data_IF_755470942041
#
_entry.id   IF_755470942041
#
_cell.length_a   1.000
_cell.length_b   1.000
_cell.length_c   1.000
_cell.angle_alpha   90.00
_cell.angle_beta   90.00
_cell.angle_gamma   90.00
#
_symmetry.space_group_name_H-M   'P 1'
#
loop_
_entity.id
_entity.type
_entity.pdbx_description
1 polymer ?
#
# COMPACT_ATOMS: atom_id res chain seq x y z
N UNK A 1 -2.35 19.28 4.15
CA UNK A 1 -1.46 18.00 3.47
C UNK A 1 -2.49 16.71 2.78
N UNK A 2 -2.13 16.38 1.89
CA UNK A 2 -2.61 15.23 0.94
C UNK A 2 -2.58 14.09 1.43
N UNK A 3 -3.11 13.31 1.72
CA UNK A 3 -2.24 11.73 1.79
C UNK A 3 -3.16 10.86 0.59
N UNK A 4 -2.61 9.81 0.22
CA UNK A 4 -2.90 8.94 -0.55
C UNK A 4 -2.72 7.38 -0.54
N UNK A 5 -3.42 6.69 -1.26
CA UNK A 5 -3.48 5.22 -1.09
C UNK A 5 -3.62 4.46 -2.23
N UNK A 6 -2.81 3.88 -2.78
CA UNK A 6 -2.95 3.19 -3.42
C UNK A 6 -3.48 1.19 -3.48
N UNK A 7 -4.65 1.30 -4.25
CA UNK A 7 -5.21 -0.19 -3.55
C UNK A 7 -6.13 -1.06 -4.78
N UNK A 8 -6.06 -2.42 -4.33
CA UNK A 8 -7.16 -2.53 -5.00
C UNK A 8 -8.29 -2.49 -4.40
N UNK A 9 -9.91 -3.22 -5.53
CA UNK A 9 -11.36 -3.48 -4.70
C UNK A 9 -11.04 -5.14 -3.91
N UNK A 10 -10.35 -5.49 -3.72
CA UNK A 10 -10.36 -6.59 -2.75
C UNK A 10 -10.51 -5.87 -1.47
N UNK A 11 -11.02 -6.04 -0.06
CA UNK A 11 -11.10 -5.95 1.15
C UNK A 11 -10.01 -7.21 1.60
N UNK A 12 -9.17 -6.54 2.10
CA UNK A 12 -8.19 -7.32 3.02
C UNK A 12 -9.18 -7.50 4.66
N UNK A 13 -9.02 -8.85 4.99
CA UNK A 13 -9.82 -9.91 5.88
C UNK A 13 -9.41 -9.11 7.43
N UNK A 14 -8.25 -8.90 7.85
CA UNK A 14 -7.69 -8.15 8.60
C UNK A 14 -7.87 -6.67 8.97
N UNK A 15 -7.91 -5.82 7.84
CA UNK A 15 -8.00 -4.34 8.41
C UNK A 15 -9.19 -3.68 7.81
N UNK A 16 -10.47 -4.59 7.28
CA UNK A 16 -11.43 -4.48 6.46
C UNK A 16 -11.42 -3.27 5.61
N UNK A 17 -10.25 -3.41 5.02
CA UNK A 17 -9.90 -2.02 3.93
C UNK A 17 -9.67 -2.81 2.50
N UNK A 18 -9.67 -1.67 1.85
CA UNK A 18 -8.97 -2.05 0.13
C UNK A 18 -7.56 -2.11 -0.03
N UNK A 19 -7.32 -3.74 -0.26
CA UNK A 19 -6.07 -4.19 0.09
C UNK A 19 -4.95 -3.39 -0.95
N UNK A 20 -4.26 -2.88 -0.12
CA UNK A 20 -2.83 -1.90 -0.52
C UNK A 20 -2.18 -2.89 -1.76
N UNK A 21 -1.39 -1.99 -2.67
CA UNK A 21 -0.81 -2.73 -3.80
C UNK A 21 0.25 -3.27 -3.51
N UNK A 22 1.40 -3.50 -2.55
CA UNK A 22 2.21 -4.59 -2.38
C UNK A 22 1.53 -5.81 -1.60
N UNK A 23 0.57 -5.84 -0.66
CA UNK A 23 -0.13 -6.72 -0.30
C UNK A 23 -0.81 -7.66 -1.42
N UNK A 24 -1.46 -6.68 -1.91
CA UNK A 24 -2.35 -7.36 -3.83
C UNK A 24 -0.93 -7.76 -4.48
N UNK A 25 0.02 -7.73 -4.52
CA UNK A 25 1.16 -8.26 -5.43
C UNK A 25 1.94 -9.41 -4.90
N UNK A 26 1.95 -9.50 -3.11
CA UNK A 26 2.04 -10.62 -2.57
C UNK A 26 1.25 -11.74 -2.53
N UNK A 27 0.02 -11.74 -2.74
CA UNK A 27 -0.97 -12.22 -2.82
C UNK A 27 -1.03 -13.19 -4.15
N UNK A 28 -0.22 -12.75 -5.36
CA UNK A 28 -0.22 -13.50 -6.77
C UNK A 28 1.14 -14.20 -6.46
N UNK A 29 1.53 -14.08 -5.73
CA UNK A 29 3.29 -14.67 -5.39
C UNK A 29 2.92 -15.83 -4.42
N UNK A 30 2.08 -15.52 -3.25
CA UNK A 30 1.22 -16.75 -2.10
C UNK A 30 0.59 -17.32 -2.82
N UNK A 31 -0.29 -17.30 -4.14
CA UNK A 31 -1.07 -18.17 -4.92
C UNK A 31 -0.29 -19.09 -5.79
N UNK A 32 1.05 -18.62 -6.02
CA UNK A 32 1.88 -18.86 -7.26
C UNK A 32 1.52 -18.94 -8.38
N UNK A 33 0.80 -17.70 -8.82
CA UNK A 33 0.25 -17.37 -9.74
C UNK A 33 1.31 -16.53 -11.00
N UNK A 34 2.35 -15.94 -10.54
CA UNK A 34 3.30 -15.68 -10.95
C UNK A 34 4.26 -16.25 -11.28
N UNK A 35 4.89 -15.79 -12.60
CA UNK A 35 5.99 -16.96 -13.52
C UNK A 35 7.23 -16.71 -12.11
N UNK A 36 8.33 -17.74 -12.43
CA UNK A 36 9.88 -18.01 -11.66
C UNK A 36 10.24 -16.74 -11.60
N UNK A 37 10.69 -16.46 -13.01
CA UNK A 37 10.96 -15.03 -13.31
C UNK A 37 10.14 -13.81 -12.36
N UNK A 38 9.07 -13.65 -12.49
CA UNK A 38 8.52 -12.48 -12.07
C UNK A 38 8.72 -12.50 -10.50
N UNK A 39 8.73 -13.94 -9.79
CA UNK A 39 8.71 -14.46 -8.53
C UNK A 39 9.82 -13.63 -8.07
N UNK A 40 11.16 -13.90 -8.76
CA UNK A 40 12.16 -13.26 -8.82
C UNK A 40 12.87 -11.93 -8.43
N UNK A 41 11.98 -11.45 -9.91
CA UNK A 41 11.79 -9.98 -9.65
C UNK A 41 10.94 -9.30 -8.41
N UNK A 42 10.39 -9.87 -8.00
CA UNK A 42 9.21 -9.31 -7.28
C UNK A 42 10.26 -9.25 -5.73
N UNK A 43 11.17 -10.28 -5.40
CA UNK A 43 11.88 -10.48 -4.58
C UNK A 43 12.74 -9.26 -4.57
N UNK A 44 13.65 -8.91 -5.64
CA UNK A 44 14.37 -7.66 -5.93
C UNK A 44 13.82 -6.53 -5.56
N UNK A 45 12.27 -6.31 -5.74
CA UNK A 45 11.90 -4.94 -5.88
C UNK A 45 11.59 -4.74 -4.01
N UNK A 46 10.46 -6.04 -3.51
CA UNK A 46 10.81 -5.95 -1.90
C UNK A 46 11.58 -6.16 -1.06
N UNK A 47 13.08 -6.77 -1.55
CA UNK A 47 14.14 -6.33 -0.61
C UNK A 47 14.89 -4.48 -0.93
N UNK A 48 14.59 -3.91 -2.21
CA UNK A 48 14.80 -2.78 -2.34
C UNK A 48 13.91 -1.94 -1.50
N UNK A 49 12.47 -1.91 -1.27
CA UNK A 49 11.62 -1.27 -1.14
C UNK A 49 12.23 -1.39 0.61
N UNK A 50 12.41 -2.52 1.11
CA UNK A 50 12.64 -2.68 2.62
C UNK A 50 13.88 -1.76 3.07
N UNK A 51 14.81 -1.60 1.85
CA UNK A 51 15.78 -0.72 2.40
C UNK A 51 15.80 0.92 2.56
N UNK A 52 14.73 1.23 1.39
CA UNK A 52 14.67 2.84 0.95
C UNK A 52 13.13 3.56 1.69
N UNK A 53 11.54 2.62 2.07
CA UNK A 53 11.47 2.69 2.63
C UNK A 53 11.13 2.19 4.00
N UNK A 54 10.73 3.04 5.17
CA UNK A 54 11.02 2.53 6.44
C UNK A 54 9.80 2.03 6.74
N UNK A 55 10.13 0.27 7.42
CA UNK A 55 9.32 -0.24 8.21
C UNK A 55 8.64 -0.08 9.30
N UNK A 56 7.33 0.21 9.32
CA UNK A 56 6.65 0.63 10.36
C UNK A 56 6.94 -0.72 12.30
N UNK A 57 7.09 -0.44 13.16
CA UNK A 57 7.27 -1.24 13.83
C UNK A 57 6.38 -2.12 14.26
N UNK A 58 4.93 -1.77 14.21
CA UNK A 58 3.79 -2.91 14.39
C UNK A 58 3.87 -3.93 13.36
N UNK A 59 4.70 -4.07 12.03
CA UNK A 59 4.53 -4.75 11.60
C UNK A 59 5.66 -6.07 11.71
N UNK A 60 6.37 -6.23 12.68
CA UNK A 60 6.92 -6.99 13.73
C UNK A 60 6.26 -8.07 14.16
N UNK A 61 4.75 -7.42 14.66
CA UNK A 61 4.09 -7.95 15.73
C UNK A 61 3.17 -8.84 14.47
N UNK A 62 2.95 -8.58 13.63
CA UNK A 62 1.87 -9.05 12.44
C UNK A 62 0.89 -7.61 12.17
N UNK A 63 0.93 -6.71 12.14
CA UNK A 63 -0.10 -5.89 12.01
C UNK A 63 -0.93 -6.09 13.23
N UNK A 64 -0.73 -6.01 14.61
CA UNK A 64 -2.13 -6.09 15.53
C UNK A 64 -3.17 -5.17 15.36
N UNK A 65 -3.17 -3.68 15.39
CA UNK A 65 -3.60 -2.98 15.02
C UNK A 65 -4.88 -2.89 13.93
N UNK A 66 -4.31 -3.45 13.09
CA UNK A 66 -4.85 -3.98 11.83
C UNK A 66 -5.14 -2.48 10.56
N UNK A 67 -3.62 -1.51 11.37
CA UNK A 67 -3.25 -0.84 10.35
C UNK A 67 -3.32 -0.47 9.17
N UNK A 68 -3.74 0.62 8.74
CA UNK A 68 -3.11 0.61 6.83
C UNK A 68 -2.23 1.85 6.48
N UNK A 69 -1.27 1.93 5.80
CA UNK A 69 -0.66 2.87 5.62
C UNK A 69 -1.50 3.94 4.33
N UNK A 70 -0.84 4.92 4.39
CA UNK A 70 -1.32 5.88 3.66
C UNK A 70 0.00 6.91 2.81
N UNK A 71 0.24 7.48 1.96
CA UNK A 71 1.50 7.93 1.48
C UNK A 71 1.28 9.47 1.67
N UNK A 72 1.91 10.24 2.19
CA UNK A 72 2.26 11.68 2.12
C UNK A 72 2.43 11.77 0.71
N UNK A 73 1.75 13.48 -0.37
CA UNK A 73 1.78 13.82 -0.95
C UNK A 73 2.95 14.84 -1.15
N UNK A 74 4.01 14.26 -1.15
CA UNK A 74 5.31 15.04 -0.72
C UNK A 74 6.31 14.65 -1.92
N UNK A 75 7.36 15.66 -2.04
CA UNK A 75 8.25 14.86 -2.95
C UNK A 75 8.83 13.55 -3.01
N UNK A 76 9.25 13.28 -1.40
CA UNK A 76 9.77 11.68 -1.08
C UNK A 76 8.97 10.99 -1.07
N UNK A 77 7.26 10.99 -0.60
CA UNK A 77 6.60 9.89 -0.97
C UNK A 77 6.07 9.73 -2.41
N UNK A 78 5.96 10.78 -3.08
CA UNK A 78 5.93 10.68 -4.85
C UNK A 78 6.87 9.86 -5.17
N UNK A 79 8.32 10.19 -4.56
CA UNK A 79 9.32 9.17 -5.03
C UNK A 79 8.91 7.93 -5.47
N UNK A 80 8.71 7.13 -3.59
CA UNK A 80 8.23 5.87 -3.25
C UNK A 80 7.25 5.65 -4.37
N UNK A 81 6.05 6.37 -4.65
CA UNK A 81 5.28 5.90 -5.54
C UNK A 81 5.53 5.53 -6.17
N UNK A 82 6.59 6.62 -7.86
CA UNK A 82 7.22 6.59 -8.96
C UNK A 82 7.97 5.28 -8.65
N UNK A 83 8.91 5.08 -8.02
CA UNK A 83 9.82 3.52 -7.61
C UNK A 83 8.90 2.27 -8.07
N UNK A 84 7.45 2.47 -7.99
CA UNK A 84 6.38 1.04 -7.58
C UNK A 84 6.63 0.68 -9.40
N UNK A 85 6.91 0.94 -9.84
CA UNK A 85 6.72 0.56 -11.48
C UNK A 85 6.64 -0.83 -11.92
N UNK A 86 7.34 -1.74 -11.03
CA UNK A 86 6.74 -3.13 -11.07
C UNK A 86 5.74 -3.60 -10.77
N UNK A 87 5.12 -3.20 -9.63
CA UNK A 87 3.69 -3.77 -8.82
C UNK A 87 2.57 -3.16 -9.74
N UNK A 88 2.51 -2.14 -10.34
CA UNK A 88 1.46 -1.33 -11.01
C UNK A 88 1.44 -2.21 -12.50
N UNK A 89 2.72 -2.83 -13.04
CA UNK A 89 2.63 -3.71 -14.02
C UNK A 89 2.54 -4.98 -14.04
N UNK A 90 2.34 -5.52 -12.91
CA UNK A 90 1.77 -6.92 -12.45
C UNK A 90 0.17 -6.44 -11.94
N UNK A 91 0.30 -5.81 -11.42
CA UNK A 91 -1.60 -5.25 -10.94
C UNK A 91 -2.21 -5.79 -12.51
N UNK A 92 -1.88 -4.83 -13.40
CA UNK A 92 -2.16 -4.40 -14.88
C UNK A 92 -1.85 -6.07 -15.62
N UNK A 93 -0.80 -6.48 -15.72
CA UNK A 93 -0.57 -7.48 -16.50
C UNK A 93 -1.53 -9.35 -16.03
N UNK A 94 -2.21 -8.94 -14.61
CA UNK A 94 -3.15 -9.70 -13.76
C UNK A 94 -4.09 -9.37 -13.82
N UNK A 95 -4.67 -8.63 -14.11
CA UNK A 95 -6.43 -7.86 -14.47
C UNK A 95 -6.88 -7.50 -13.33
N UNK A 96 -5.58 -7.15 -12.38
CA UNK A 96 -5.92 -6.27 -11.07
C UNK A 96 -5.83 -4.86 -10.97
N UNK A 97 -7.96 -4.68 -10.94
CA UNK A 97 -8.03 -3.13 -11.06
C UNK A 97 -7.03 -2.13 -9.64
N UNK A 98 -6.48 -1.03 -10.18
CA UNK A 98 -5.76 -0.31 -9.25
C UNK A 98 -6.83 1.40 -8.93
N UNK A 99 -6.87 1.46 -7.94
CA UNK A 99 -7.65 2.81 -7.38
C UNK A 99 -6.55 3.94 -6.08
N UNK A 100 -7.11 5.01 -6.63
CA UNK A 100 -6.35 6.05 -5.46
C UNK A 100 -7.39 6.55 -4.81
N UNK A 101 -7.02 6.17 -3.56
CA UNK A 101 -8.33 6.80 -2.35
C UNK A 101 -7.02 8.72 -1.93
N UNK A 102 -7.76 9.51 -2.48
CA UNK A 102 -7.33 10.79 -1.60
C UNK A 102 -7.62 11.25 -0.30
N UNK A 103 -6.88 12.04 0.71
CA UNK A 103 -7.59 13.27 1.83
C UNK A 103 -6.92 13.75 2.30
N UNK A 104 -7.39 14.97 2.41
CA UNK A 104 -6.46 15.72 3.05
C UNK A 104 -6.42 16.15 4.72
N UNK A 105 -7.07 15.12 5.54
CA UNK A 105 -7.12 14.99 6.38
C UNK A 105 -6.60 13.57 6.95
N UNK A 106 -5.64 12.70 7.93
CA UNK A 106 -5.56 11.51 8.58
C UNK A 106 -6.82 10.92 8.62
N UNK A 107 -7.39 9.98 7.76
CA UNK A 107 -9.24 9.46 7.98
C UNK A 107 -9.02 8.19 9.02
N UNK A 108 -8.46 8.50 9.91
CA UNK A 108 -8.03 7.41 10.70
C UNK A 108 -7.31 7.93 12.38
N UNK A 109 -6.78 6.91 13.04
CA UNK A 109 -6.15 7.90 14.23
C UNK A 109 -4.55 7.14 13.78
N UNK A 110 -3.44 8.03 13.65
CA UNK A 110 -2.55 8.54 13.04
C UNK A 110 -1.39 7.26 14.53
N UNK A 111 -0.98 5.83 14.14
CA UNK A 111 -0.21 5.38 14.86
C UNK A 111 1.43 5.15 14.53
N UNK A 112 1.53 5.56 13.40
CA UNK A 112 3.37 6.28 12.96
C UNK A 112 2.97 6.80 12.02
N UNK A 113 4.42 7.41 12.11
CA UNK A 113 4.57 8.72 10.57
C UNK A 113 6.10 9.20 10.30
N UNK A 114 6.36 8.73 9.12
CA UNK A 114 7.54 8.93 8.61
C UNK A 114 7.97 10.24 7.69
N UNK A 115 8.78 10.26 6.92
CA UNK A 115 9.15 11.17 5.31
C UNK A 115 8.23 10.89 4.47
N UNK A 116 7.66 9.48 4.41
CA UNK A 116 7.17 9.19 3.23
C UNK A 116 5.27 9.21 3.11
N UNK A 117 5.25 8.51 4.40
CA UNK A 117 3.67 7.39 4.73
C UNK A 117 3.30 8.03 6.13
N UNK A 118 2.13 7.97 6.65
CA UNK A 118 1.62 7.40 7.69
C UNK A 118 1.10 6.11 8.01
N UNK A 119 0.72 5.67 9.08
CA UNK A 119 0.00 4.24 9.46
C UNK A 119 -1.69 4.92 10.39
N UNK A 120 -2.41 4.48 10.03
CA UNK A 120 -4.09 4.75 10.56
C UNK A 120 -4.86 3.65 10.71
N UNK A 121 -4.51 3.63 12.02
CA UNK A 121 -6.05 2.44 12.79
C UNK A 121 -7.39 3.44 12.68
N UNK A 122 -8.52 2.68 12.80
CA UNK A 122 -10.20 3.06 13.37
C UNK A 122 -10.50 4.13 12.44
N UNK A 123 -10.33 3.86 11.13
CA UNK A 123 -10.44 4.63 9.81
C UNK A 123 -12.05 5.54 10.55
N UNK A 124 -12.27 6.27 10.19
CA UNK A 124 -13.64 7.19 10.65
C UNK A 124 -14.49 6.74 9.57
N UNK A 125 -15.49 6.83 9.38
CA UNK A 125 -16.55 6.40 8.96
C UNK A 125 -17.22 7.77 8.10
N UNK A 126 -16.59 9.08 8.92
CA UNK A 126 -17.28 10.46 8.51
C UNK A 126 -16.20 10.97 7.89
N UNK A 127 -14.67 10.40 7.57
CA UNK A 127 -13.83 10.93 6.94
C UNK A 127 -13.91 10.90 5.67
N UNK A 128 -13.34 11.95 4.97
CA UNK A 128 -13.62 12.37 3.51
C UNK A 128 -12.12 11.89 2.38
N UNK A 129 -13.02 10.92 1.87
CA UNK A 129 -12.06 10.45 0.93
C UNK A 129 -12.67 10.20 -0.19
N UNK A 130 -11.71 10.92 -1.36
CA UNK A 130 -12.61 10.85 -2.80
C UNK A 130 -11.23 8.98 -3.38
N UNK A 131 -11.80 8.57 -4.35
CA UNK A 131 -11.39 7.56 -4.66
C UNK A 131 -11.88 7.43 -6.04
N UNK A 132 -10.86 7.14 -6.88
CA UNK A 132 -10.72 7.00 -8.70
C UNK A 132 -10.01 5.67 -8.92
N UNK A 133 -10.66 5.16 -10.01
CA UNK A 133 -9.65 4.33 -10.98
C UNK A 133 -8.40 4.51 -11.59
N UNK A 134 -7.39 4.05 -11.53
CA UNK A 134 -6.12 4.56 -12.02
C UNK A 134 -5.74 3.71 -13.38
#
# INVERSE_FOLDING_TARGET
MTYYRIHTADIAYMTQQPRGLFTAIWKLVESKTLTQEETAEYWKNREYFEKVLPVPPFYEQGNPDNATTWFKDTPQGNDIYRQMDFYRAMANKYGLKLYISKCTEPPGEVIYEDDFQIAIKNQRADAKISVSEL
#
